data_IF_652386404430
#
_entry.id   IF_652386404430
#
_cell.length_a   1.000
_cell.length_b   1.000
_cell.length_c   1.000
_cell.angle_alpha   90.00
_cell.angle_beta   90.00
_cell.angle_gamma   90.00
#
_symmetry.space_group_name_H-M   'P 1'
#
loop_
_entity.id
_entity.type
_entity.pdbx_description
1 polymer ?
#
# COMPACT_ATOMS: atom_id res chain seq x y z
N UNK A 1 61.83 -2.23 -13.61
CA UNK A 1 61.25 -3.63 -13.04
C UNK A 1 60.32 -2.86 -11.65
N UNK A 2 61.31 -2.52 -10.83
CA UNK A 2 60.16 -1.88 -9.40
C UNK A 2 59.26 -0.65 -9.62
N UNK A 3 59.99 0.08 -11.08
CA UNK A 3 58.55 1.42 -10.59
C UNK A 3 57.25 0.19 -11.47
N UNK A 4 57.08 -0.05 -12.39
CA UNK A 4 56.49 -1.00 -13.26
C UNK A 4 55.55 -2.01 -12.05
N UNK A 5 56.22 -2.03 -11.20
CA UNK A 5 55.40 -3.27 -9.81
C UNK A 5 54.73 -2.33 -9.03
N UNK A 6 55.70 -0.59 -8.35
CA UNK A 6 54.71 -0.02 -7.52
C UNK A 6 53.58 0.36 -8.59
N UNK A 7 53.50 1.34 -9.90
CA UNK A 7 52.65 1.58 -11.04
C UNK A 7 51.11 0.14 -10.71
N UNK A 8 51.42 -1.12 -10.84
CA UNK A 8 50.61 -1.64 -10.47
C UNK A 8 49.66 -2.20 -9.26
N UNK A 9 50.81 -1.77 -8.21
CA UNK A 9 50.34 -1.86 -7.11
C UNK A 9 49.16 -1.11 -6.81
N UNK A 10 49.48 0.38 -7.14
CA UNK A 10 48.58 1.56 -6.93
C UNK A 10 47.41 1.40 -7.85
N UNK A 11 47.60 0.90 -8.78
CA UNK A 11 46.52 0.68 -9.41
C UNK A 11 45.57 -0.38 -9.03
N UNK A 12 46.15 -1.53 -8.69
CA UNK A 12 45.23 -2.07 -8.28
C UNK A 12 44.33 -1.80 -6.75
N UNK A 13 45.02 -1.01 -5.96
CA UNK A 13 44.49 -0.56 -4.57
C UNK A 13 43.26 0.92 -4.93
N UNK A 14 43.54 1.46 -6.11
CA UNK A 14 42.32 2.52 -6.70
C UNK A 14 41.48 1.26 -6.84
N UNK A 15 41.74 0.90 -8.05
CA UNK A 15 40.52 -0.79 -8.37
C UNK A 15 39.63 -0.67 -7.16
N UNK A 16 40.24 -1.13 -6.25
CA UNK A 16 40.44 -2.12 -4.94
C UNK A 16 38.70 -1.20 -4.23
N UNK A 17 39.83 -0.21 -3.91
CA UNK A 17 39.48 1.18 -2.91
C UNK A 17 38.52 2.41 -3.32
N UNK A 18 38.23 2.26 -4.53
CA UNK A 18 37.23 3.38 -4.96
C UNK A 18 36.24 2.44 -6.04
N UNK A 19 37.06 2.12 -7.14
CA UNK A 19 35.97 1.68 -8.53
C UNK A 19 34.88 0.45 -7.79
N UNK A 20 35.26 -0.77 -6.86
CA UNK A 20 34.45 -1.31 -6.73
C UNK A 20 33.25 -1.13 -6.13
N UNK A 21 33.81 -0.54 -5.01
CA UNK A 21 32.36 0.47 -3.92
C UNK A 21 31.22 1.12 -4.84
N UNK A 22 31.99 2.04 -5.75
CA UNK A 22 31.49 3.05 -6.41
C UNK A 22 30.56 2.32 -7.40
N UNK A 23 30.89 1.09 -8.27
CA UNK A 23 29.81 -0.12 -8.51
C UNK A 23 29.29 -0.72 -8.15
N UNK A 24 29.34 -0.53 -7.38
CA UNK A 24 28.59 -1.66 -6.27
C UNK A 24 27.35 -0.21 -6.10
N UNK A 25 26.88 0.92 -5.43
CA UNK A 25 26.46 1.98 -5.42
C UNK A 25 25.94 2.18 -6.62
N UNK A 26 26.45 2.47 -7.62
CA UNK A 26 25.82 2.30 -9.18
C UNK A 26 24.61 1.02 -9.35
N UNK A 27 25.30 0.26 -8.90
CA UNK A 27 24.46 -1.15 -9.37
C UNK A 27 23.42 -1.14 -8.39
N UNK A 28 23.16 -1.12 -6.99
CA UNK A 28 22.27 -0.41 -6.05
C UNK A 28 21.37 0.55 -6.73
N UNK A 29 21.51 1.43 -7.16
CA UNK A 29 20.82 2.72 -7.60
C UNK A 29 19.86 2.33 -8.92
N UNK A 30 20.64 1.09 -9.71
CA UNK A 30 20.09 1.18 -10.70
C UNK A 30 18.83 -0.09 -10.60
N UNK A 31 19.06 -1.19 -9.26
CA UNK A 31 18.48 -2.23 -8.69
C UNK A 31 17.19 -1.10 -8.29
N UNK A 32 17.43 0.10 -7.45
CA UNK A 32 16.18 0.51 -6.83
C UNK A 32 15.05 1.31 -8.56
N UNK A 33 15.81 1.77 -9.30
CA UNK A 33 15.56 2.22 -10.17
C UNK A 33 14.56 0.76 -11.73
N UNK A 34 14.95 -0.08 -10.98
CA UNK A 34 14.28 -1.26 -11.64
C UNK A 34 12.96 -1.91 -10.56
N UNK A 35 12.98 -0.90 -9.60
CA UNK A 35 11.63 -0.82 -8.71
C UNK A 35 12.27 -1.81 -7.61
N UNK A 36 13.16 -2.31 -7.15
CA UNK A 36 13.54 -3.33 -5.98
C UNK A 36 13.85 -2.11 -5.12
N UNK A 37 12.88 -1.82 -3.88
CA UNK A 37 13.04 -1.12 -2.86
C UNK A 37 13.74 -1.59 -1.67
N UNK A 38 13.77 -2.90 -1.57
CA UNK A 38 14.49 -3.45 -0.58
C UNK A 38 16.27 -3.69 -0.85
N UNK A 39 16.58 -2.95 -1.94
CA UNK A 39 17.93 -2.64 -2.50
C UNK A 39 19.00 -2.24 -1.11
N UNK A 40 20.14 -2.74 -0.26
CA UNK A 40 20.51 -2.08 0.73
C UNK A 40 22.58 -2.35 -0.18
N UNK A 41 23.09 -1.15 0.35
CA UNK A 41 24.24 -1.39 0.42
C UNK A 41 24.98 -1.76 1.36
N UNK A 42 25.91 -3.09 1.60
CA UNK A 42 26.69 -3.60 2.49
C UNK A 42 27.92 -2.52 2.86
N UNK A 43 28.23 -2.39 4.17
CA UNK A 43 29.37 -1.28 4.26
C UNK A 43 30.43 -1.95 4.99
N UNK A 44 30.56 -3.52 5.03
CA UNK A 44 31.51 -4.10 5.14
C UNK A 44 32.52 -3.93 4.15
N UNK A 45 33.89 -3.58 4.21
CA UNK A 45 34.97 -3.40 3.75
C UNK A 45 35.14 -2.30 2.99
N UNK A 46 34.38 -1.45 3.00
CA UNK A 46 34.53 0.22 2.70
C UNK A 46 35.37 0.96 3.29
N UNK A 47 35.63 2.28 2.81
CA UNK A 47 36.64 3.09 3.02
C UNK A 47 35.26 4.14 4.18
N UNK A 48 36.04 4.57 4.83
CA UNK A 48 35.17 5.79 5.47
C UNK A 48 34.28 6.40 4.93
N UNK A 49 34.54 6.98 3.63
CA UNK A 49 33.56 8.02 3.10
C UNK A 49 32.45 7.42 1.81
N UNK A 50 32.87 6.20 2.02
CA UNK A 50 31.79 5.02 1.40
C UNK A 50 31.05 4.93 2.05
N UNK A 51 31.20 4.13 3.34
CA UNK A 51 30.62 3.85 4.53
C UNK A 51 29.54 5.25 4.41
N UNK A 52 29.92 6.56 4.62
CA UNK A 52 29.00 7.96 4.99
C UNK A 52 27.75 7.26 3.83
N UNK A 53 28.48 6.94 2.26
CA UNK A 53 27.40 6.86 1.40
C UNK A 53 26.88 5.80 1.61
N UNK A 54 26.90 4.74 1.80
CA UNK A 54 25.60 3.54 1.93
C UNK A 54 24.80 3.45 2.99
N UNK A 55 25.38 4.52 4.42
CA UNK A 55 24.50 4.54 5.58
C UNK A 55 23.83 5.66 5.04
N UNK A 56 23.90 6.31 4.48
CA UNK A 56 22.99 7.79 3.58
C UNK A 56 21.93 6.76 2.64
N UNK A 57 22.27 6.27 1.87
CA UNK A 57 21.82 5.46 0.75
C UNK A 57 20.31 4.86 1.94
N UNK A 58 21.07 4.04 2.63
CA UNK A 58 20.40 2.65 3.32
C UNK A 58 19.24 3.66 4.06
N UNK A 59 19.69 4.09 4.53
CA UNK A 59 18.48 5.29 5.55
C UNK A 59 17.53 5.78 4.41
N UNK A 60 17.86 6.70 3.46
CA UNK A 60 16.80 7.02 2.55
C UNK A 60 16.04 6.14 1.65
N UNK A 61 16.77 4.77 1.70
CA UNK A 61 15.40 3.57 1.25
C UNK A 61 14.76 3.07 2.33
N UNK A 62 14.77 3.89 3.43
CA UNK A 62 14.12 3.13 4.37
C UNK A 62 13.07 4.31 4.87
N UNK A 63 13.65 5.43 4.37
CA UNK A 63 12.30 6.40 4.66
C UNK A 63 11.52 6.00 3.41
N UNK A 64 11.52 5.83 1.72
CA UNK A 64 11.07 5.77 1.50
C UNK A 64 10.12 4.43 1.18
N UNK A 65 10.43 3.27 2.07
CA UNK A 65 9.53 2.17 2.51
C UNK A 65 8.63 2.63 3.54
N UNK A 66 8.88 3.81 4.49
CA UNK A 66 8.13 4.46 5.37
C UNK A 66 7.03 5.03 4.90
N UNK A 67 7.49 5.79 3.68
CA UNK A 67 6.17 6.39 2.92
C UNK A 67 5.22 6.04 2.31
N UNK A 68 6.39 4.81 1.69
CA UNK A 68 5.44 4.28 0.66
C UNK A 68 3.95 3.59 1.42
N UNK A 69 4.44 2.52 2.64
CA UNK A 69 3.58 2.25 3.42
C UNK A 69 2.38 3.14 4.10
N UNK A 70 2.84 4.53 4.10
CA UNK A 70 1.97 5.38 5.03
C UNK A 70 1.05 5.82 3.70
N UNK A 71 1.22 5.84 2.41
CA UNK A 71 0.40 6.33 1.20
C UNK A 71 -0.55 4.94 1.04
N UNK A 72 0.00 4.07 1.19
CA UNK A 72 -0.93 2.96 0.78
C UNK A 72 -1.74 2.94 2.33
N UNK A 73 -1.52 3.11 3.31
CA UNK A 73 -3.00 3.18 4.61
C UNK A 73 -3.83 4.32 4.00
N UNK A 74 -2.89 5.60 3.61
CA UNK A 74 -4.14 6.33 3.63
C UNK A 74 -5.03 6.30 2.04
N UNK A 75 -4.57 5.16 1.07
CA UNK A 75 -5.48 5.06 0.09
C UNK A 75 -6.38 4.29 0.60
N UNK A 76 -5.98 3.45 1.32
CA UNK A 76 -6.96 2.25 2.39
C UNK A 76 -8.18 3.16 2.62
N UNK A 77 -7.54 4.03 3.64
CA UNK A 77 -8.54 5.09 4.38
C UNK A 77 -9.75 5.61 3.55
N UNK A 78 -8.84 6.48 2.03
CA UNK A 78 -9.98 6.75 1.47
C UNK A 78 -11.39 6.01 1.05
N UNK A 79 -10.65 4.91 0.32
CA UNK A 79 -11.72 4.09 -0.22
C UNK A 79 -12.75 3.77 0.95
N UNK A 80 -11.82 3.48 2.36
CA UNK A 80 -13.21 3.19 3.01
C UNK A 80 -14.14 4.07 3.21
N UNK A 81 -13.45 5.59 3.13
CA UNK A 81 -14.84 6.75 3.38
C UNK A 81 -15.19 6.41 2.22
N UNK A 82 -14.93 6.36 1.20
CA UNK A 82 -16.13 6.48 -0.25
C UNK A 82 -17.19 5.44 -0.38
N UNK A 83 -16.57 4.29 0.22
CA UNK A 83 -17.61 3.14 0.20
C UNK A 83 -18.56 3.18 1.23
N UNK A 84 -17.88 4.01 2.48
CA UNK A 84 -19.21 4.53 3.21
C UNK A 84 -20.04 5.16 3.05
N UNK A 85 -19.31 6.47 2.40
CA UNK A 85 -20.65 7.73 2.18
C UNK A 85 -20.96 7.18 0.47
N UNK A 86 -20.76 6.16 -0.42
CA UNK A 86 -21.90 5.83 -1.34
C UNK A 86 -22.98 5.17 -0.25
N UNK A 87 -22.80 4.24 0.44
CA UNK A 87 -23.24 3.35 1.54
C UNK A 87 -24.56 4.59 2.51
N UNK A 88 -24.29 5.74 2.45
CA UNK A 88 -25.14 6.46 3.33
C UNK A 88 -26.14 7.24 2.07
N UNK A 89 -25.94 7.42 0.85
CA UNK A 89 -26.69 7.90 0.08
C UNK A 89 -27.73 6.87 -0.05
N UNK A 90 -27.66 5.16 0.13
CA UNK A 90 -28.79 4.79 0.64
C UNK A 90 -29.81 5.14 1.63
N UNK A 91 -30.71 5.96 1.75
CA UNK A 91 -30.80 6.15 2.88
C UNK A 91 -31.77 5.28 3.79
N UNK A 92 -31.25 4.28 4.64
CA UNK A 92 -32.26 3.13 5.24
C UNK A 92 -33.23 3.32 5.25
N UNK A 93 -33.88 3.78 6.16
CA UNK A 93 -35.15 4.88 6.42
C UNK A 93 -36.21 4.94 4.90
N UNK A 94 -36.15 5.77 4.19
CA UNK A 94 -36.49 5.59 3.03
C UNK A 94 -36.71 4.32 2.73
N UNK A 95 -36.13 3.27 2.17
CA UNK A 95 -36.09 1.79 1.57
C UNK A 95 -36.93 0.99 2.35
N UNK A 96 -36.63 1.26 4.12
CA UNK A 96 -38.05 0.39 5.05
C UNK A 96 -39.09 1.39 5.04
N UNK A 97 -39.16 2.51 4.70
CA UNK A 97 -40.52 3.27 4.40
C UNK A 97 -40.87 2.61 3.26
N UNK A 98 -40.65 2.67 2.22
CA UNK A 98 -41.46 2.03 0.98
C UNK A 98 -41.32 0.30 1.06
N UNK A 99 -40.69 -0.58 1.64
CA UNK A 99 -40.82 -1.36 1.47
C UNK A 99 -42.17 -1.87 2.57
N UNK A 100 -42.44 -1.15 3.78
CA UNK A 100 -43.58 -1.34 4.72
C UNK A 100 -44.62 -0.46 3.80
N UNK A 101 -45.03 0.37 3.11
CA UNK A 101 -46.26 0.85 2.65
C UNK A 101 -46.38 -0.37 1.35
N UNK A 102 -45.03 -0.69 0.60
CA UNK A 102 -45.68 -2.04 -0.47
C UNK A 102 -46.30 -2.85 0.25
N UNK A 103 -45.37 -3.58 1.32
CA UNK A 103 -46.18 -4.53 2.72
C UNK A 103 -47.90 -4.42 2.67
N UNK A 104 -48.19 -3.01 3.06
CA UNK A 104 -49.18 -2.97 3.80
C UNK A 104 -50.54 -2.48 2.39
N UNK A 105 -50.00 -1.95 1.56
CA UNK A 105 -50.92 -2.11 0.10
C UNK A 105 -51.16 -3.67 -0.22
N UNK A 106 -50.31 -4.54 -0.36
CA UNK A 106 -49.95 -5.87 -0.63
C UNK A 106 -51.44 -6.67 0.19
N UNK A 107 -51.06 -6.22 1.79
CA UNK A 107 -52.22 -6.92 2.99
C UNK A 107 -53.61 -6.26 2.45
N UNK A 108 -53.72 -5.01 1.85
CA UNK A 108 -55.16 -4.78 1.53
C UNK A 108 -55.83 -5.17 0.67
N UNK A 109 -54.67 -5.28 -0.18
CA UNK A 109 -55.17 -6.11 -1.95
C UNK A 109 -55.43 -7.46 -1.82
N UNK A 110 -55.32 -7.95 -0.57
CA UNK A 110 -55.56 -9.16 -0.39
C UNK A 110 -54.49 -10.35 -1.18
N UNK A 111 -53.13 -10.32 -0.84
CA UNK A 111 -51.94 -11.05 -1.94
C UNK A 111 -51.05 -10.96 -1.09
N UNK A 112 -51.38 -11.94 -0.18
CA UNK A 112 -50.65 -12.70 0.85
C UNK A 112 -49.08 -13.04 0.49
N UNK A 113 -48.76 -13.60 -0.74
CA UNK A 113 -47.53 -13.90 -1.62
C UNK A 113 -46.84 -12.81 -1.53
N UNK A 114 -47.24 -11.48 -1.90
CA UNK A 114 -46.25 -10.50 -2.37
C UNK A 114 -45.83 -9.27 -0.78
N UNK A 115 -47.08 -9.50 0.00
CA UNK A 115 -46.46 -9.63 1.64
C UNK A 115 -45.91 -10.00 2.46
N UNK A 116 -45.41 -11.49 1.77
CA UNK A 116 -44.51 -12.29 2.52
C UNK A 116 -43.08 -11.71 2.00
N UNK A 117 -43.15 -12.16 0.83
CA UNK A 117 -41.65 -11.36 -0.47
C UNK A 117 -41.30 -10.20 0.18
N UNK A 118 -41.73 -9.01 0.32
CA UNK A 118 -41.36 -7.82 0.68
C UNK A 118 -41.30 -8.05 2.44
N UNK A 119 -41.56 -8.34 3.04
CA UNK A 119 -41.49 -8.64 4.79
C UNK A 119 -40.37 -9.24 4.56
N UNK A 120 -39.97 -10.18 3.77
CA UNK A 120 -38.57 -10.84 3.86
C UNK A 120 -37.58 -10.10 3.11
N UNK A 121 -37.60 -9.68 2.54
CA UNK A 121 -37.01 -8.21 1.86
C UNK A 121 -36.26 -7.34 2.77
N UNK A 122 -37.39 -6.66 3.65
CA UNK A 122 -37.21 -5.96 4.55
C UNK A 122 -36.32 -6.05 5.42
N UNK A 123 -36.58 -7.52 5.91
CA UNK A 123 -35.58 -8.10 7.01
C UNK A 123 -33.97 -8.61 6.39
N UNK A 124 -33.97 -8.84 5.34
CA UNK A 124 -32.81 -8.73 4.93
C UNK A 124 -31.83 -7.89 4.80
N UNK A 125 -32.49 -6.39 4.28
CA UNK A 125 -32.08 -5.20 4.20
C UNK A 125 -31.78 -4.77 5.47
N UNK A 126 -33.01 -5.35 6.64
CA UNK A 126 -32.19 -4.86 7.62
C UNK A 126 -31.13 -5.10 8.51
N UNK A 127 -30.76 -6.16 8.61
CA UNK A 127 -29.64 -7.41 8.67
C UNK A 127 -28.53 -7.07 8.36
N UNK A 128 -28.30 -7.02 6.66
CA UNK A 128 -27.51 -6.41 5.89
C UNK A 128 -27.03 -4.80 6.18
N UNK A 129 -28.00 -3.72 6.83
CA UNK A 129 -27.81 -2.41 7.24
C UNK A 129 -27.21 -2.38 8.76
N UNK A 130 -27.81 -3.15 9.39
CA UNK A 130 -27.57 -3.33 10.48
C UNK A 130 -26.19 -3.54 11.34
N UNK A 131 -25.85 -4.88 10.45
CA UNK A 131 -24.26 -5.40 11.46
C UNK A 131 -23.25 -4.90 10.86
N UNK A 132 -23.55 -3.37 10.70
CA UNK A 132 -22.60 -2.74 10.39
C UNK A 132 -22.12 -1.05 11.15
N UNK A 133 -22.68 -1.00 12.02
CA UNK A 133 -22.72 -0.04 13.24
C UNK A 133 -21.88 -0.50 14.37
N UNK A 134 -20.80 -1.41 14.40
CA UNK A 134 -19.63 -1.48 14.91
C UNK A 134 -18.50 -1.74 14.37
#
# INVERSE_FOLDING_TARGET
MALVAISLNIVKQVIRKIYKPLDNVVQKMDDVAAGSLTARIDEEHMGEDFVKLATGFNSMMEEILVLMQQVKLEQHQIEQIRFNSLQSQIQPHFLYNTLDCIHWQAVADGNQEISILVKALARYYRICLSKRCV
#
